data_IF_434208270426
#
_entry.id   IF_434208270426
#
_cell.length_a   1.000
_cell.length_b   1.000
_cell.length_c   1.000
_cell.angle_alpha   90.00
_cell.angle_beta   90.00
_cell.angle_gamma   90.00
#
_symmetry.space_group_name_H-M   'P 1'
#
loop_
_entity.id
_entity.type
_entity.pdbx_description
1 polymer ?
#
# COMPACT_ATOMS: atom_id res chain seq x y z
N UNK A 1 30.16 -1.84 10.22
CA UNK A 1 28.91 -1.86 10.34
C UNK A 1 28.25 -0.95 9.49
N UNK A 2 27.37 -1.06 8.70
CA UNK A 2 26.30 -0.15 7.93
C UNK A 2 25.65 0.33 9.03
N UNK A 3 25.19 1.44 8.36
CA UNK A 3 23.91 2.46 9.66
C UNK A 3 23.27 1.39 9.26
N UNK A 4 22.21 1.57 10.47
CA UNK A 4 20.43 1.07 10.32
C UNK A 4 19.99 1.86 9.68
N UNK A 5 19.15 1.52 8.43
CA UNK A 5 18.41 2.62 8.11
C UNK A 5 16.95 2.21 7.95
N UNK A 6 16.46 3.62 8.26
CA UNK A 6 15.06 3.24 8.57
C UNK A 6 13.98 3.20 7.64
N UNK A 7 13.07 2.57 7.56
CA UNK A 7 12.09 2.19 6.60
C UNK A 7 11.00 2.53 6.31
N UNK A 8 10.71 2.72 5.29
CA UNK A 8 9.12 4.23 4.81
C UNK A 8 8.20 3.22 5.21
N UNK A 9 7.07 4.35 5.15
CA UNK A 9 5.84 3.21 5.57
C UNK A 9 5.42 2.69 4.00
N UNK A 10 5.64 2.97 3.51
CA UNK A 10 4.91 2.30 1.92
C UNK A 10 6.47 0.96 2.26
N UNK A 11 6.96 0.86 2.49
CA UNK A 11 8.02 -0.02 2.63
C UNK A 11 7.62 -1.09 4.04
N UNK A 12 6.94 -1.09 4.87
CA UNK A 12 6.73 -1.32 6.16
C UNK A 12 5.45 -1.91 5.57
N UNK A 13 4.34 -1.00 4.71
CA UNK A 13 3.14 -1.82 4.38
C UNK A 13 3.20 -2.79 3.36
N UNK A 14 4.14 -2.85 2.08
CA UNK A 14 4.49 -3.35 1.28
C UNK A 14 4.97 -4.76 2.29
N UNK A 15 5.77 -5.22 2.95
CA UNK A 15 6.49 -6.04 3.21
C UNK A 15 5.57 -6.79 4.28
N UNK A 16 4.08 -5.70 5.29
CA UNK A 16 3.31 -6.73 5.58
C UNK A 16 2.46 -7.57 5.20
N UNK A 17 2.29 -6.90 3.72
CA UNK A 17 1.74 -7.03 2.12
C UNK A 17 1.87 -8.72 1.58
N UNK A 18 3.32 -8.48 1.72
CA UNK A 18 3.92 -9.93 1.15
C UNK A 18 3.86 -10.66 1.82
N UNK A 19 3.89 -10.62 3.53
CA UNK A 19 3.74 -11.92 4.76
C UNK A 19 2.65 -12.45 4.75
N UNK A 20 1.33 -11.30 4.56
CA UNK A 20 -0.05 -11.91 4.60
C UNK A 20 -0.40 -12.90 3.05
N UNK A 21 0.34 -12.81 1.94
CA UNK A 21 0.33 -13.79 0.65
C UNK A 21 -0.43 -13.13 -0.46
N UNK A 22 -0.76 -11.39 -0.36
CA UNK A 22 -1.62 -10.93 -0.88
C UNK A 22 -1.46 -9.99 -1.63
N UNK A 23 -0.49 -9.50 -2.02
CA UNK A 23 -0.03 -8.35 -2.44
C UNK A 23 0.88 -7.98 -3.16
N UNK A 24 0.07 -7.54 -5.01
CA UNK A 24 1.07 -7.56 -6.17
C UNK A 24 1.52 -5.83 -6.14
N UNK A 25 2.54 -5.66 -6.94
CA UNK A 25 2.88 -4.32 -6.82
C UNK A 25 3.50 -4.71 -8.35
N UNK A 26 2.91 -3.68 -9.01
CA UNK A 26 3.24 -2.81 -10.92
C UNK A 26 3.39 -1.34 -10.61
N UNK A 27 3.28 -1.19 -11.99
CA UNK A 27 2.96 0.62 -12.45
C UNK A 27 2.11 -0.07 -13.63
N UNK A 28 1.26 1.24 -13.87
CA UNK A 28 0.36 1.05 -15.05
C UNK A 28 1.06 1.27 -16.33
N UNK A 29 0.68 0.37 -17.16
CA UNK A 29 1.42 0.06 -18.89
C UNK A 29 0.91 1.12 -19.44
N UNK A 30 -0.03 1.43 -19.75
CA UNK A 30 -0.90 2.95 -20.55
C UNK A 30 -1.74 3.40 -19.41
N UNK A 31 -2.40 4.96 -20.50
CA UNK A 31 -3.49 5.53 -19.82
C UNK A 31 -4.64 4.55 -19.08
N UNK A 32 -4.70 5.28 -18.28
CA UNK A 32 -6.80 4.55 -18.45
C UNK A 32 -7.37 5.58 -17.80
N UNK A 33 -8.30 5.99 -17.06
CA UNK A 33 -8.93 6.97 -16.95
C UNK A 33 -8.98 6.96 -15.69
N UNK A 34 -10.51 7.85 -14.90
CA UNK A 34 -10.05 8.25 -13.71
C UNK A 34 -10.60 6.94 -12.88
N UNK A 35 -11.21 6.25 -13.84
CA UNK A 35 -11.74 4.79 -12.82
C UNK A 35 -11.28 3.54 -13.33
N UNK A 36 -10.19 3.42 -14.21
CA UNK A 36 -9.84 2.09 -14.93
C UNK A 36 -7.58 2.73 -14.88
N UNK A 37 -7.38 1.34 -14.73
CA UNK A 37 -5.86 1.13 -14.00
C UNK A 37 -5.51 0.01 -15.36
N UNK A 38 -4.94 0.52 -16.14
CA UNK A 38 -4.56 -0.55 -17.13
C UNK A 38 -3.01 -1.46 -16.83
N UNK A 39 -2.77 -2.72 -17.28
CA UNK A 39 -1.58 -2.94 -16.75
C UNK A 39 -1.39 -4.38 -17.57
N UNK A 40 -0.17 -4.18 -18.63
CA UNK A 40 -0.26 -5.67 -19.06
C UNK A 40 0.47 -6.52 -18.55
N UNK A 41 1.26 -6.39 -17.43
CA UNK A 41 2.38 -7.50 -16.73
C UNK A 41 1.26 -7.73 -15.17
N UNK A 42 0.09 -7.32 -14.90
CA UNK A 42 -1.08 -8.25 -14.16
C UNK A 42 -1.23 -9.46 -14.56
N UNK A 43 -1.25 -10.75 -14.80
CA UNK A 43 -1.97 -11.95 -14.96
C UNK A 43 -3.06 -12.02 -14.23
N UNK A 44 -4.25 -12.23 -15.33
CA UNK A 44 -5.89 -12.53 -14.24
C UNK A 44 -5.93 -14.27 -14.78
N UNK A 45 -6.44 -14.74 -13.80
CA UNK A 45 -6.61 -16.00 -13.60
C UNK A 45 -8.24 -16.34 -14.22
N UNK A 46 -9.35 -15.28 -14.92
CA UNK A 46 -10.33 -15.38 -15.24
C UNK A 46 -10.44 -13.79 -15.34
N UNK A 47 -11.99 -13.27 -16.02
CA UNK A 47 -12.36 -12.34 -15.55
C UNK A 47 -13.21 -11.94 -14.08
N UNK A 48 -12.82 -10.82 -13.38
CA UNK A 48 -13.74 -10.73 -12.36
C UNK A 48 -12.99 -11.17 -11.16
N UNK A 49 -11.85 -11.75 -11.27
CA UNK A 49 -11.33 -12.38 -10.12
C UNK A 49 -10.48 -11.54 -9.20
N UNK A 50 -10.45 -10.12 -9.27
CA UNK A 50 -9.88 -9.01 -8.66
C UNK A 50 -10.59 -8.04 -8.01
N UNK A 51 -12.29 -8.18 -8.56
CA UNK A 51 -13.58 -7.68 -7.47
C UNK A 51 -13.55 -8.06 -6.17
N UNK A 52 -13.81 -6.77 -5.72
CA UNK A 52 -13.34 -6.54 -3.89
C UNK A 52 -11.81 -6.09 -3.52
N UNK A 53 -10.88 -6.50 -4.21
CA UNK A 53 -9.51 -6.41 -4.13
C UNK A 53 -9.34 -4.44 -3.80
N UNK A 54 -8.02 -4.57 -3.41
CA UNK A 54 -7.56 -2.67 -3.01
C UNK A 54 -6.59 -2.35 -4.43
N UNK A 55 -6.95 -1.75 -4.65
CA UNK A 55 -5.37 -0.74 -5.53
C UNK A 55 -5.32 0.55 -4.56
N UNK A 56 -3.74 0.74 -4.19
CA UNK A 56 -3.09 2.05 -3.71
C UNK A 56 -2.09 2.71 -5.06
N UNK A 57 -2.72 3.41 -5.35
CA UNK A 57 -1.56 3.93 -5.95
C UNK A 57 -0.15 4.74 -5.04
N UNK A 58 0.87 4.65 -5.64
CA UNK A 58 2.02 5.03 -5.16
C UNK A 58 3.29 5.70 -5.49
N UNK A 59 2.24 6.63 -6.55
CA UNK A 59 3.69 7.43 -7.20
C UNK A 59 2.66 8.61 -8.60
N UNK A 60 2.71 9.71 -8.97
CA UNK A 60 2.02 10.49 -10.12
C UNK A 60 0.74 11.38 -9.12
N UNK A 61 -0.11 11.57 -9.62
CA UNK A 61 -1.15 12.71 -9.20
C UNK A 61 -2.19 11.85 -8.04
N UNK A 62 -2.06 10.77 -8.26
CA UNK A 62 -3.17 9.61 -7.32
C UNK A 62 -2.20 9.48 -6.00
N UNK A 63 -1.07 9.58 -6.04
CA UNK A 63 -0.68 9.22 -4.78
C UNK A 63 -1.13 9.07 -3.34
N UNK A 64 -0.70 7.94 -3.07
CA UNK A 64 -1.45 7.75 -1.65
C UNK A 64 -3.10 7.48 -1.48
N UNK A 65 -3.52 7.62 -2.84
CA UNK A 65 -5.33 7.01 -2.58
C UNK A 65 -5.32 5.65 -3.20
N UNK A 66 -6.27 5.54 -2.41
CA UNK A 66 -7.13 4.04 -2.45
C UNK A 66 -8.11 3.50 -2.82
N UNK A 67 -8.49 2.91 -3.50
CA UNK A 67 -9.80 1.99 -4.57
C UNK A 67 -9.88 1.41 -4.31
N UNK A 68 -11.20 0.98 -4.41
CA UNK A 68 -11.90 -0.59 -4.17
C UNK A 68 -12.14 -1.10 -6.24
N UNK A 69 -11.77 -2.45 -5.80
CA UNK A 69 -11.97 -2.80 -7.80
C UNK A 69 -13.42 -3.40 -7.51
N UNK A 70 -13.57 -2.97 -9.09
CA UNK A 70 -15.40 -3.15 -8.95
C UNK A 70 -15.56 -4.04 -9.99
N UNK A 71 -14.35 -4.43 -11.18
CA UNK A 71 -14.71 -5.27 -11.94
C UNK A 71 -13.08 -5.43 -12.71
N UNK A 72 -13.04 -6.27 -13.47
CA UNK A 72 -11.38 -6.77 -13.48
C UNK A 72 -11.51 -7.74 -15.21
N UNK A 73 -11.22 -7.48 -16.08
CA UNK A 73 -11.37 -8.02 -17.28
C UNK A 73 -9.72 -8.21 -17.94
N UNK A 74 -9.59 -8.81 -19.05
CA UNK A 74 -8.36 -8.83 -20.27
C UNK A 74 -8.90 -8.47 -21.39
N UNK A 75 -8.20 -7.96 -22.55
CA UNK A 75 -8.07 -8.00 -23.53
C UNK A 75 -6.98 -7.71 -24.37
N UNK A 76 -6.19 -8.48 -25.22
CA UNK A 76 -5.52 -8.24 -26.09
C UNK A 76 -3.77 -8.18 -24.88
N UNK A 77 -3.81 -9.18 -23.92
CA UNK A 77 -2.95 -9.47 -22.58
C UNK A 77 -2.48 -8.26 -22.40
N UNK A 78 -3.69 -7.46 -21.98
CA UNK A 78 -3.98 -5.83 -21.10
C UNK A 78 -5.17 -6.23 -20.15
N UNK A 79 -4.70 -6.17 -18.77
CA UNK A 79 -5.81 -6.32 -17.91
C UNK A 79 -6.19 -4.53 -17.51
N UNK A 80 -7.38 -5.00 -17.54
CA UNK A 80 -8.16 -3.63 -17.02
C UNK A 80 -8.41 -3.72 -15.71
N UNK A 81 -8.52 -3.06 -14.93
CA UNK A 81 -9.00 -2.90 -13.34
C UNK A 81 -9.86 -1.95 -13.65
N UNK A 82 -11.58 -1.79 -13.14
CA UNK A 82 -11.95 -0.70 -12.99
C UNK A 82 -12.61 -0.33 -11.30
N UNK A 83 -12.29 0.50 -10.65
CA UNK A 83 -12.41 1.28 -9.77
C UNK A 83 -13.05 2.15 -9.63
N UNK A 84 -13.55 1.78 -7.92
CA UNK A 84 -15.03 2.95 -7.29
C UNK A 84 -13.68 3.47 -5.81
N UNK A 85 -14.30 5.03 -5.74
CA UNK A 85 -14.60 5.99 -5.82
C UNK A 85 -13.53 6.30 -7.35
N UNK A 86 -13.70 7.08 -7.96
CA UNK A 86 -13.44 7.98 -9.37
C UNK A 86 -11.84 8.50 -8.41
N UNK A 87 -10.48 8.42 -9.28
CA UNK A 87 -9.29 8.97 -8.89
C UNK A 87 -9.36 10.48 -9.44
N UNK A 88 -7.93 11.12 -8.40
CA UNK A 88 -8.00 12.55 -8.66
C UNK A 88 -7.85 12.91 -10.42
N UNK A 89 -7.65 12.25 -10.80
CA UNK A 89 -6.59 12.21 -12.30
C UNK A 89 -6.81 11.06 -13.25
N UNK A 90 -6.92 10.69 -14.62
CA UNK A 90 -6.57 9.72 -15.28
C UNK A 90 -5.12 8.77 -14.76
N UNK A 91 -5.14 7.69 -14.38
CA UNK A 91 -4.29 6.65 -14.38
C UNK A 91 -3.70 6.89 -15.64
N UNK A 92 -1.61 6.86 -15.69
CA UNK A 92 -0.79 7.21 -16.51
C UNK A 92 0.49 6.65 -15.87
N UNK A 93 0.60 5.48 -16.29
CA UNK A 93 1.93 5.13 -15.61
C UNK A 93 2.36 5.37 -14.25
N UNK A 94 1.40 5.63 -13.80
CA UNK A 94 1.35 5.38 -11.94
C UNK A 94 1.95 3.70 -11.32
N UNK A 95 2.81 3.83 -10.48
CA UNK A 95 2.88 2.57 -9.68
C UNK A 95 1.41 2.53 -8.61
N UNK A 96 1.25 1.12 -8.49
CA UNK A 96 0.04 0.85 -7.76
C UNK A 96 0.51 -0.41 -6.78
N UNK A 97 -0.31 -0.21 -5.77
CA UNK A 97 -0.30 -1.68 -5.09
C UNK A 97 -1.44 -2.35 -5.30
N UNK A 98 -1.88 -3.59 -5.59
CA UNK A 98 -2.74 -4.61 -5.27
C UNK A 98 -2.63 -5.57 -4.38
N UNK A 99 -3.95 -5.22 -3.68
CA UNK A 99 -4.07 -6.00 -2.24
C UNK A 99 -5.16 -6.78 -1.97
N UNK A 100 -4.74 -8.41 -2.38
CA UNK A 100 -5.67 -9.10 -2.75
C UNK A 100 -6.31 -9.89 -1.24
N UNK A 101 -5.27 -9.32 0.29
CA UNK A 101 -5.92 -9.73 1.22
C UNK A 101 -7.33 -9.06 1.77
N UNK A 102 -7.83 -9.74 3.17
CA UNK A 102 -8.95 -8.93 3.86
C UNK A 102 -8.34 -7.74 4.18
N UNK A 103 -7.32 -7.31 4.69
CA UNK A 103 -7.16 -6.03 4.53
C UNK A 103 -7.02 -4.82 3.95
N UNK A 104 -7.45 -3.86 3.49
CA UNK A 104 -7.04 -2.72 3.05
C UNK A 104 -5.89 -1.91 3.38
N UNK A 105 -5.00 -1.42 2.47
CA UNK A 105 -3.84 -1.12 2.69
C UNK A 105 -3.76 0.22 3.55
N UNK A 106 -4.99 0.61 3.77
CA UNK A 106 -5.31 2.12 4.71
C UNK A 106 -5.60 1.17 6.36
N UNK A 107 -6.14 0.65 6.18
CA UNK A 107 -6.23 -0.84 7.76
C UNK A 107 -4.80 -0.80 8.18
N UNK A 108 -3.70 -1.21 7.15
CA UNK A 108 -2.57 -1.81 7.13
C UNK A 108 -1.84 -0.32 7.88
N UNK A 109 -1.21 0.53 7.20
CA UNK A 109 -1.24 1.73 7.29
C UNK A 109 -1.71 2.04 8.82
N UNK A 110 -2.63 2.27 9.21
CA UNK A 110 -3.54 2.60 10.60
C UNK A 110 -2.49 1.10 11.69
N UNK A 111 -2.48 0.06 11.42
CA UNK A 111 -1.91 -0.87 12.60
C UNK A 111 -0.25 0.02 12.55
N UNK A 112 0.45 0.51 11.28
CA UNK A 112 1.73 0.79 11.25
C UNK A 112 1.82 2.09 12.06
N UNK A 113 1.01 2.58 12.27
CA UNK A 113 0.84 4.24 13.02
C UNK A 113 0.70 3.99 14.53
N UNK A 114 -0.12 2.96 15.03
CA UNK A 114 -0.41 2.59 16.02
C UNK A 114 0.81 1.53 16.61
N UNK A 115 1.55 0.83 15.97
CA UNK A 115 2.17 0.46 16.32
C UNK A 115 3.63 1.06 16.82
N UNK A 116 3.70 2.54 15.84
CA UNK A 116 5.11 3.09 15.99
C UNK A 116 4.36 3.91 17.42
N UNK A 117 3.56 3.99 17.48
CA UNK A 117 2.66 5.00 18.92
C UNK A 117 3.40 4.36 20.14
N UNK A 118 2.94 2.99 20.11
CA UNK A 118 3.38 2.19 20.87
C UNK A 118 4.49 1.74 21.45
N UNK A 119 5.40 2.04 20.29
CA UNK A 119 6.87 1.74 20.25
C UNK A 119 7.54 2.72 20.60
N UNK A 120 7.16 4.36 20.42
CA UNK A 120 7.57 5.62 20.83
C UNK A 120 7.56 5.66 22.37
N UNK A 121 6.39 5.43 22.61
CA UNK A 121 5.80 5.79 24.45
C UNK A 121 6.77 4.60 25.33
N UNK A 122 6.91 3.30 24.82
CA UNK A 122 8.02 2.15 25.54
C UNK A 122 9.18 2.80 24.92
N UNK A 123 9.82 3.67 24.22
CA UNK A 123 11.27 3.68 24.07
C UNK A 123 11.60 5.19 25.21
N UNK A 124 11.01 5.83 25.43
CA UNK A 124 11.10 6.96 25.82
C UNK A 124 10.82 6.84 27.51
N UNK A 125 9.95 6.11 27.88
CA UNK A 125 9.63 5.97 29.53
C UNK A 125 10.87 5.59 29.78
N UNK A 126 11.67 4.12 29.40
CA UNK A 126 12.98 3.86 30.15
C UNK A 126 14.14 4.96 29.98
N UNK A 127 14.42 5.87 28.95
CA UNK A 127 15.26 7.14 29.10
C UNK A 127 15.31 7.97 29.94
N UNK A 128 13.38 8.34 30.53
CA UNK A 128 13.35 9.34 31.51
C UNK A 128 13.99 8.70 32.76
N UNK A 129 13.16 7.36 32.95
CA UNK A 129 13.43 6.86 34.38
C UNK A 129 14.72 6.65 34.70
N UNK A 130 16.06 6.44 33.34
CA UNK A 130 17.26 6.41 33.76
C UNK A 130 17.80 7.95 34.16
N UNK A 131 17.44 8.91 33.69
CA UNK A 131 17.64 10.53 33.74
C UNK A 131 17.07 10.94 34.99
N UNK A 132 16.03 10.51 35.57
CA UNK A 132 15.76 10.58 36.87
C UNK A 132 16.37 9.86 38.12
N UNK A 133 16.84 8.75 37.62
CA UNK A 133 17.65 7.64 38.80
C UNK A 133 19.29 8.75 38.77
N UNK A 134 19.49 8.98 37.29
CA UNK A 134 21.23 9.83 37.37
C UNK A 134 20.81 10.98 38.55
N UNK A 135 19.82 11.43 38.52
CA UNK A 135 19.56 12.66 39.48
C UNK A 135 20.16 12.67 40.76
N UNK A 136 18.65 11.78 41.12
CA UNK A 136 18.37 11.19 42.39
C UNK A 136 19.38 10.88 43.27
N UNK A 137 20.47 10.34 42.31
CA UNK A 137 21.56 10.14 43.48
C UNK A 137 22.15 10.30 44.33
#
# INVERSE_FOLDING_TARGET
MPAIQGRTREQLRQHIGYALGGLYVSAASSSGSTTTLLDNTLVLGGADTKIGKWIRFTSGDNDALTRRVTDSAISSNVTTLTFMPAATSATASESYELWEGSYSPDTIDDFINQAILAATGWVYDPIEDISLHGDGK
#
